data_IF_365152520568
#
_entry.id   IF_365152520568
#
_cell.length_a   1.000
_cell.length_b   1.000
_cell.length_c   1.000
_cell.angle_alpha   90.00
_cell.angle_beta   90.00
_cell.angle_gamma   90.00
#
_symmetry.space_group_name_H-M   'P 1'
#
loop_
_entity.id
_entity.type
_entity.pdbx_description
1 polymer ?
#
# COMPACT_ATOMS: atom_id res chain seq x y z
N UNK A 1 -1.26 0.69 -6.51
CA UNK A 1 -0.63 -0.01 -5.85
C UNK A 1 -0.09 -1.15 -6.84
N UNK A 2 1.31 -1.44 -6.77
CA UNK A 2 1.60 -3.31 -7.23
C UNK A 2 2.35 -3.76 -6.57
N UNK A 3 1.84 -5.59 -6.75
CA UNK A 3 2.37 -6.63 -6.05
C UNK A 3 3.44 -6.71 -6.69
N UNK A 4 4.75 -6.97 -6.31
CA UNK A 4 6.10 -6.98 -6.72
C UNK A 4 6.95 -8.55 -6.58
N UNK A 5 5.51 -9.43 -6.40
CA UNK A 5 6.08 -10.96 -5.86
C UNK A 5 6.80 -11.36 -7.27
N UNK A 6 6.21 -11.19 -8.40
CA UNK A 6 7.44 -11.50 -9.49
C UNK A 6 7.89 -9.93 -9.57
N UNK A 7 8.78 -9.98 -9.60
CA UNK A 7 9.83 -8.79 -9.74
C UNK A 7 10.06 -8.07 -11.57
N UNK A 8 10.34 -9.41 -12.17
CA UNK A 8 10.47 -9.12 -13.64
C UNK A 8 9.21 -8.62 -13.99
N UNK A 9 8.10 -9.20 -13.78
CA UNK A 9 6.62 -8.98 -14.59
C UNK A 9 6.20 -7.41 -13.93
N UNK A 10 6.63 -7.24 -12.65
CA UNK A 10 6.56 -6.06 -12.05
C UNK A 10 6.99 -4.73 -12.68
N UNK A 11 8.55 -4.52 -13.03
CA UNK A 11 9.42 -4.18 -13.96
C UNK A 11 9.08 -3.82 -15.12
N UNK A 12 8.42 -5.25 -15.77
CA UNK A 12 8.20 -4.76 -16.87
C UNK A 12 6.42 -3.91 -17.26
N UNK A 13 5.46 -4.04 -16.27
CA UNK A 13 4.80 -3.55 -16.43
C UNK A 13 4.71 -1.91 -15.88
N UNK A 14 5.72 -1.37 -15.32
CA UNK A 14 5.83 -0.18 -14.83
C UNK A 14 6.76 0.59 -15.97
N UNK A 15 7.80 -0.31 -16.38
CA UNK A 15 8.03 0.10 -17.63
C UNK A 15 7.39 0.63 -18.88
N UNK A 16 6.30 -0.44 -19.15
CA UNK A 16 5.21 -0.03 -20.34
C UNK A 16 4.03 0.39 -19.97
N UNK A 17 3.80 1.07 -18.32
CA UNK A 17 2.77 2.17 -18.20
C UNK A 17 3.27 3.42 -17.51
N UNK A 18 3.99 3.36 -16.87
CA UNK A 18 4.40 4.76 -15.96
C UNK A 18 4.26 5.73 -17.05
N UNK A 19 3.89 6.93 -16.58
CA UNK A 19 3.81 8.09 -17.35
C UNK A 19 3.47 9.22 -16.24
N UNK A 20 3.46 10.38 -16.99
CA UNK A 20 3.34 11.49 -16.18
C UNK A 20 1.70 11.65 -15.43
N UNK A 21 1.27 10.86 -15.96
CA UNK A 21 -0.45 10.48 -15.12
C UNK A 21 -0.39 9.01 -14.50
N UNK A 22 0.77 8.45 -14.52
CA UNK A 22 0.15 7.29 -13.74
C UNK A 22 1.44 6.41 -13.44
N UNK A 23 1.84 6.99 -12.20
CA UNK A 23 2.62 6.46 -11.30
C UNK A 23 2.25 4.60 -10.18
N UNK A 24 3.49 4.35 -10.26
CA UNK A 24 3.15 3.28 -9.73
C UNK A 24 4.04 3.22 -8.36
N UNK A 25 3.21 2.74 -6.89
CA UNK A 25 3.47 2.59 -5.91
C UNK A 25 3.80 0.87 -4.90
N UNK A 26 4.34 0.85 -3.99
CA UNK A 26 4.76 -0.43 -3.39
C UNK A 26 2.93 -1.22 -2.59
N UNK A 27 3.13 -2.09 -3.07
CA UNK A 27 2.25 -3.48 -2.40
C UNK A 27 3.13 -4.51 -2.23
N UNK A 28 3.52 -4.25 -1.72
CA UNK A 28 4.93 -5.52 -0.65
C UNK A 28 5.73 -6.48 -1.94
N UNK A 29 7.14 -7.11 -1.99
CA UNK A 29 7.43 -8.23 -2.56
C UNK A 29 6.93 -9.45 -2.28
N UNK A 30 6.24 -9.70 -0.58
CA UNK A 30 6.07 -11.20 0.08
C UNK A 30 5.29 -10.78 0.58
N UNK A 31 4.85 -9.76 1.31
CA UNK A 31 3.93 -9.88 2.19
C UNK A 31 2.32 -10.06 2.04
N UNK A 32 2.30 -9.97 0.34
CA UNK A 32 0.71 -10.32 -0.55
C UNK A 32 0.93 -12.00 0.26
N UNK A 33 0.55 -12.57 0.64
CA UNK A 33 0.85 -14.11 1.14
C UNK A 33 0.11 -13.93 2.57
N UNK A 34 -1.06 -15.28 2.91
CA UNK A 34 -0.93 -15.98 4.42
C UNK A 34 -0.07 -16.47 4.71
N UNK A 35 -0.28 -16.38 6.27
CA UNK A 35 0.78 -16.41 6.99
C UNK A 35 0.78 -15.95 8.34
N UNK A 36 -0.39 -15.07 8.40
CA UNK A 36 -0.25 -13.81 9.89
C UNK A 36 -1.20 -14.34 11.11
N UNK A 37 -1.36 -14.02 11.95
CA UNK A 37 -2.49 -14.61 12.68
C UNK A 37 -3.03 -12.89 13.45
N UNK A 38 -2.66 -11.67 12.71
CA UNK A 38 -3.36 -10.42 12.85
C UNK A 38 -4.50 -10.52 11.50
N UNK A 39 -5.67 -9.43 11.26
CA UNK A 39 -6.56 -9.16 10.50
C UNK A 39 -6.95 -9.93 9.43
N UNK A 40 -6.77 -10.02 8.22
CA UNK A 40 -7.41 -10.95 7.34
C UNK A 40 -6.39 -12.36 6.56
N UNK A 41 -5.04 -12.18 8.18
CA UNK A 41 -3.98 -13.60 8.21
C UNK A 41 -3.08 -12.83 7.07
N UNK A 42 -2.55 -11.71 6.59
CA UNK A 42 -1.59 -11.50 5.95
C UNK A 42 -0.34 -11.66 6.75
N UNK A 43 0.48 -11.84 5.57
CA UNK A 43 1.87 -12.34 6.63
C UNK A 43 2.86 -11.75 7.24
N UNK A 44 2.80 -10.34 6.98
CA UNK A 44 3.36 -9.04 7.87
C UNK A 44 3.42 -8.92 9.25
N UNK A 45 2.10 -9.78 10.05
CA UNK A 45 2.61 -9.91 11.71
C UNK A 45 3.03 -11.44 11.74
N UNK A 46 3.90 -11.96 10.77
CA UNK A 46 4.88 -13.43 10.70
C UNK A 46 6.35 -12.47 10.84
N UNK A 47 6.63 -11.00 10.29
CA UNK A 47 7.75 -11.18 9.81
C UNK A 47 8.21 -9.99 10.93
N UNK A 48 9.74 -9.91 11.11
CA UNK A 48 10.16 -8.99 12.05
C UNK A 48 10.19 -7.48 11.13
N UNK A 49 10.64 -6.65 12.14
CA UNK A 49 10.72 -5.06 11.41
C UNK A 49 11.79 -4.94 10.27
N UNK A 50 12.91 -5.85 10.62
CA UNK A 50 13.94 -5.67 9.58
C UNK A 50 13.78 -6.14 8.34
N UNK A 51 12.45 -7.41 8.22
CA UNK A 51 12.01 -7.79 7.15
C UNK A 51 11.03 -7.28 6.43
N UNK A 52 9.99 -6.61 6.72
CA UNK A 52 9.35 -5.69 6.31
C UNK A 52 10.01 -4.53 6.18
N UNK A 53 11.39 -3.81 6.13
CA UNK A 53 11.97 -2.58 6.26
C UNK A 53 12.40 -2.59 4.73
N UNK A 54 13.31 -4.31 4.42
CA UNK A 54 13.77 -4.47 3.21
C UNK A 54 12.79 -4.66 1.93
N UNK A 55 11.80 -5.67 2.44
CA UNK A 55 10.72 -5.27 1.69
C UNK A 55 10.04 -4.62 0.91
N UNK A 56 9.73 -3.33 1.75
CA UNK A 56 9.45 -1.90 1.64
C UNK A 56 10.71 -1.31 0.85
N UNK A 57 11.40 -1.57 0.85
CA UNK A 57 12.75 -1.12 0.14
C UNK A 57 13.15 -1.53 -1.59
N UNK A 58 13.07 -3.08 -1.20
CA UNK A 58 12.78 -3.43 -2.68
C UNK A 58 11.75 -3.31 -3.45
N UNK A 59 10.76 -3.38 -3.24
CA UNK A 59 9.15 -3.30 -3.77
C UNK A 59 9.66 -1.69 -4.50
N UNK A 60 9.96 -0.71 -3.32
CA UNK A 60 10.14 0.59 -4.07
C UNK A 60 11.36 0.61 -5.13
N UNK A 61 11.80 -0.09 -4.99
CA UNK A 61 13.01 -0.02 -6.13
C UNK A 61 12.65 -0.47 -7.58
N UNK A 62 11.73 -1.47 -7.59
CA UNK A 62 11.06 -2.36 -8.56
C UNK A 62 9.75 -1.59 -8.90
N UNK A 63 9.34 -0.54 -8.17
CA UNK A 63 8.13 0.36 -9.01
C UNK A 63 9.13 1.78 -8.99
N UNK A 64 10.14 2.04 -8.83
CA UNK A 64 10.91 3.40 -9.21
C UNK A 64 9.76 4.37 -8.58
N UNK A 65 9.53 4.17 -7.51
CA UNK A 65 8.87 4.98 -6.44
C UNK A 65 8.90 4.80 -4.58
N UNK A 66 9.19 5.53 -4.04
CA UNK A 66 9.43 5.42 -2.10
C UNK A 66 8.23 6.12 -1.92
N UNK A 67 6.93 6.81 -2.63
CA UNK A 67 5.88 8.11 -1.81
C UNK A 67 5.27 7.20 -0.80
N UNK A 68 4.52 5.83 -1.57
CA UNK A 68 3.40 5.68 -0.65
C UNK A 68 4.18 4.11 -0.33
N UNK A 69 2.51 3.53 0.43
CA UNK A 69 2.56 1.77 0.56
C UNK A 69 1.05 1.59 1.00
N UNK A 70 0.17 0.49 0.66
CA UNK A 70 -0.87 -0.05 0.22
C UNK A 70 -0.65 -1.36 1.53
N UNK A 71 -0.64 -1.45 2.46
CA UNK A 71 -0.77 -2.67 3.41
C UNK A 71 -1.59 -4.62 2.36
N UNK A 72 -1.22 -5.18 2.29
CA UNK A 72 -1.28 -6.18 1.77
C UNK A 72 -2.46 -7.10 2.95
N UNK A 73 -3.57 -7.22 2.48
CA UNK A 73 -4.87 -7.12 3.37
C UNK A 73 -5.07 -6.39 4.01
N UNK A 74 -4.78 -5.17 4.24
CA UNK A 74 -4.86 -4.14 5.26
C UNK A 74 -4.45 -4.20 6.28
N UNK A 75 -3.42 -5.43 6.60
CA UNK A 75 -3.39 -5.50 8.09
C UNK A 75 -1.78 -4.70 8.27
N UNK A 76 -2.08 -4.39 9.65
CA UNK A 76 -0.81 -3.23 9.69
C UNK A 76 -0.13 -4.02 11.41
N UNK A 77 1.30 -4.08 11.74
CA UNK A 77 1.62 -3.99 12.94
C UNK A 77 2.76 -3.16 13.23
N UNK A 78 2.89 -2.71 14.86
CA UNK A 78 3.64 -1.70 15.26
C UNK A 78 5.14 -1.59 14.28
N UNK A 79 6.15 -2.74 13.98
CA UNK A 79 6.58 -2.83 13.29
C UNK A 79 6.45 -2.94 11.81
N UNK A 80 5.61 -2.77 11.23
CA UNK A 80 5.40 -2.44 10.06
C UNK A 80 5.26 -1.02 9.91
N UNK A 81 4.28 -0.48 10.79
CA UNK A 81 4.23 1.44 10.75
C UNK A 81 5.73 1.78 10.74
N UNK A 82 6.67 1.14 12.00
CA UNK A 82 7.89 1.70 12.11
C UNK A 82 8.84 1.94 11.19
N UNK A 83 9.18 0.24 10.43
CA UNK A 83 9.50 0.41 9.10
C UNK A 83 9.30 1.00 8.10
N UNK A 84 7.77 1.26 7.76
CA UNK A 84 7.34 2.35 6.61
C UNK A 84 7.85 3.54 7.47
N UNK A 85 8.04 4.38 8.27
CA UNK A 85 8.67 5.58 8.80
C UNK A 85 10.36 5.29 8.10
N UNK A 86 10.77 4.30 8.65
CA UNK A 86 12.31 4.03 8.71
C UNK A 86 12.61 4.22 6.98
N UNK A 87 11.43 3.36 6.39
CA UNK A 87 11.53 3.22 4.61
C UNK A 87 11.81 4.59 4.06
N UNK A 88 11.31 5.85 4.92
CA UNK A 88 11.02 6.96 4.16
C UNK A 88 10.06 7.48 3.40
N UNK A 89 9.11 6.36 3.17
CA UNK A 89 8.00 6.65 2.95
C UNK A 89 6.66 8.05 3.73
N UNK A 90 5.90 8.48 2.63
CA UNK A 90 5.39 9.74 3.38
C UNK A 90 3.72 9.02 3.77
N UNK A 91 3.44 8.16 3.29
CA UNK A 91 2.54 7.51 3.79
C UNK A 91 2.37 6.02 3.61
N UNK A 92 1.29 5.30 4.00
CA UNK A 92 0.59 3.93 3.81
C UNK A 92 -0.59 3.74 4.35
N UNK A 93 -1.52 3.41 3.56
CA UNK A 93 -2.63 2.46 3.54
C UNK A 93 -3.72 1.60 3.99
N UNK A 94 -4.03 1.40 4.84
CA UNK A 94 -4.93 0.07 4.92
C UNK A 94 -6.42 -0.42 4.09
N UNK A 95 -6.78 -1.12 4.62
CA UNK A 95 -8.48 -1.45 3.59
C UNK A 95 -9.63 -0.40 4.64
N UNK A 96 -9.38 0.02 5.59
CA UNK A 96 -10.39 0.35 6.42
C UNK A 96 -11.13 1.93 5.72
N UNK A 97 -12.07 1.56 5.93
CA UNK A 97 -13.10 2.51 5.04
C UNK A 97 -13.56 3.74 5.57
N UNK A 98 -12.57 4.77 5.53
CA UNK A 98 -12.77 6.04 6.10
C UNK A 98 -12.22 7.07 5.31
N UNK A 99 -12.70 8.08 5.88
CA UNK A 99 -11.88 9.33 5.10
C UNK A 99 -10.70 9.37 6.27
N UNK A 100 -9.58 10.26 5.45
CA UNK A 100 -8.38 10.83 6.11
C UNK A 100 -8.46 12.44 6.44
N UNK A 101 -7.78 12.06 8.13
CA UNK A 101 -8.09 13.81 8.32
C UNK A 101 -6.46 14.71 8.58
N UNK A 102 -6.17 15.32 8.90
CA UNK A 102 -5.30 16.16 8.87
C UNK A 102 -5.08 16.12 10.00
N UNK A 103 -3.94 15.75 10.60
CA UNK A 103 -3.18 14.59 12.06
C UNK A 103 -3.40 13.19 12.04
N UNK A 104 -3.88 12.58 11.03
CA UNK A 104 -4.10 11.08 11.76
C UNK A 104 -2.78 10.37 11.28
N UNK A 105 -2.23 9.17 11.61
CA UNK A 105 -1.29 8.60 11.80
C UNK A 105 -1.24 8.16 9.96
N UNK A 106 -0.01 9.24 9.26
CA UNK A 106 0.34 8.54 8.13
C UNK A 106 1.02 7.54 7.81
N UNK A 107 1.19 6.45 8.70
CA UNK A 107 1.86 5.59 8.43
C UNK A 107 0.45 3.89 8.48
N UNK A 108 -0.73 4.40 8.70
CA UNK A 108 -1.88 3.49 8.51
C UNK A 108 -3.12 4.26 8.24
N UNK A 109 -3.31 5.27 7.40
CA UNK A 109 -4.44 5.94 6.71
C UNK A 109 -5.23 4.94 6.48
N UNK A 110 -6.57 5.51 6.50
CA UNK A 110 -8.16 5.21 6.20
C UNK A 110 -7.65 5.43 4.55
N UNK A 111 -8.93 4.55 3.83
CA UNK A 111 -8.92 4.91 2.13
C UNK A 111 -10.66 4.73 2.06
N UNK A 112 -10.79 5.92 1.15
CA UNK A 112 -12.49 5.48 0.63
C UNK A 112 -12.27 4.70 -0.55
N UNK A 113 -13.39 3.21 0.12
CA UNK A 113 -13.27 2.41 -1.23
C UNK A 113 -14.64 2.73 -2.16
N UNK A 114 -14.06 2.90 -3.32
CA UNK A 114 -15.01 2.98 -4.64
C UNK A 114 -14.94 1.59 -5.33
N UNK A 115 -15.91 1.21 -5.98
CA UNK A 115 -16.67 0.23 -6.28
C UNK A 115 -16.25 0.31 -7.73
N UNK A 116 -15.95 -0.60 -8.84
CA UNK A 116 -16.53 -0.20 -9.87
C UNK A 116 -17.60 -0.33 -10.87
N UNK A 117 -18.72 -0.77 -9.70
CA UNK A 117 -19.92 -0.72 -10.14
C UNK A 117 -20.86 0.80 -9.82
N UNK A 118 -19.78 1.76 -8.92
CA UNK A 118 -20.15 2.75 -8.54
C UNK A 118 -20.77 3.87 -9.81
N UNK A 119 -21.90 4.54 -9.92
CA UNK A 119 -22.44 5.46 -10.91
C UNK A 119 -21.21 7.15 -10.60
N UNK A 120 -21.36 7.61 -12.11
CA UNK A 120 -20.29 8.75 -11.66
C UNK A 120 -20.65 9.95 -10.89
N UNK A 121 -22.28 9.82 -10.58
CA UNK A 121 -23.04 10.70 -9.51
C UNK A 121 -22.08 9.86 -8.01
N UNK A 122 -22.83 9.12 -8.13
CA UNK A 122 -22.22 7.91 -6.71
C UNK A 122 -20.53 8.28 -6.74
N UNK A 123 -20.17 8.46 -7.51
CA UNK A 123 -18.10 8.91 -7.52
C UNK A 123 -18.08 10.01 -7.01
N UNK A 124 -18.80 11.19 -7.66
CA UNK A 124 -18.90 12.47 -7.32
C UNK A 124 -18.97 13.09 -6.26
N UNK A 125 -20.45 12.15 -5.74
CA UNK A 125 -20.55 12.54 -4.14
C UNK A 125 -19.45 12.24 -3.18
N UNK A 126 -18.90 10.80 -3.49
CA UNK A 126 -18.02 10.54 -2.55
C UNK A 126 -17.16 11.24 -2.43
N UNK A 127 -16.20 12.14 -3.42
CA UNK A 127 -14.93 12.73 -3.59
C UNK A 127 -15.40 14.38 -3.45
N UNK A 128 -16.53 14.71 -3.11
CA UNK A 128 -17.08 16.15 -2.89
C UNK A 128 -17.38 15.97 -1.79
N UNK A 129 -18.11 15.47 -0.51
CA UNK A 129 -18.26 15.37 0.62
C UNK A 129 -17.56 15.13 1.54
N UNK A 130 -16.95 15.97 1.78
CA UNK A 130 -15.58 16.50 3.15
C UNK A 130 -16.09 17.71 4.32
#
# INVERSE_FOLDING_TARGET
FMICSDQTAAANKVAKYASPYVQFESHSVSMHQPGGTIGDGGRISAMTKDEILNDLRDSASIVGSGQAFAYPFGDTTPDGQTAVSEAGLNCAFTTKNDWCYIGDDVTALNRVRISGEYSIDSFVYLVNEQ
#
